data_IF_298287707115
#
_entry.id   IF_298287707115
#
_cell.length_a   1.000
_cell.length_b   1.000
_cell.length_c   1.000
_cell.angle_alpha   90.00
_cell.angle_beta   90.00
_cell.angle_gamma   90.00
#
_symmetry.space_group_name_H-M   'P 1'
#
loop_
_entity.id
_entity.type
_entity.pdbx_description
1 polymer ?
#
# COMPACT_ATOMS: atom_id res chain seq x y z
N UNK A 1 52.96 28.50 -15.57
CA UNK A 1 52.02 27.70 -15.07
C UNK A 1 50.90 27.54 -14.27
N UNK A 2 50.74 28.79 -13.51
CA UNK A 2 49.53 28.39 -12.75
C UNK A 2 47.74 28.72 -13.65
N UNK A 3 48.01 29.56 -14.43
CA UNK A 3 47.46 30.22 -15.78
C UNK A 3 46.75 28.91 -16.44
N UNK A 4 47.14 27.99 -16.53
CA UNK A 4 46.69 26.40 -17.08
C UNK A 4 46.27 26.25 -16.28
N UNK A 5 46.33 25.49 -15.16
CA UNK A 5 45.72 25.10 -13.96
C UNK A 5 44.06 25.32 -13.62
N UNK A 6 44.22 26.60 -13.59
CA UNK A 6 43.17 27.62 -13.55
C UNK A 6 41.97 27.19 -14.63
N UNK A 7 42.38 27.72 -15.96
CA UNK A 7 41.72 27.19 -17.17
C UNK A 7 40.74 25.64 -17.29
N UNK A 8 42.37 24.34 -16.56
CA UNK A 8 41.48 23.35 -16.54
C UNK A 8 40.72 23.22 -15.65
N UNK A 9 40.70 23.58 -14.47
CA UNK A 9 40.36 23.60 -13.26
C UNK A 9 38.59 24.38 -14.06
N UNK A 10 38.08 25.10 -14.74
CA UNK A 10 37.22 25.81 -14.58
C UNK A 10 36.61 24.76 -15.62
N UNK A 11 37.12 24.29 -16.94
CA UNK A 11 36.47 23.15 -17.74
C UNK A 11 35.85 21.96 -17.36
N UNK A 12 36.77 21.76 -16.31
CA UNK A 12 36.37 20.13 -15.95
C UNK A 12 35.03 20.82 -14.70
N UNK A 13 34.59 21.95 -13.96
CA UNK A 13 33.27 22.49 -13.52
C UNK A 13 32.55 22.44 -14.54
N UNK A 14 33.04 22.78 -15.37
CA UNK A 14 31.61 23.26 -16.30
C UNK A 14 31.35 21.97 -17.08
N UNK A 15 31.89 20.62 -17.28
CA UNK A 15 31.57 19.47 -17.65
C UNK A 15 30.40 18.77 -16.69
N UNK A 16 30.74 19.39 -15.73
CA UNK A 16 30.01 18.55 -14.22
C UNK A 16 28.11 19.03 -14.04
N UNK A 17 28.18 20.42 -14.66
CA UNK A 17 26.98 20.63 -15.17
C UNK A 17 26.20 20.16 -15.53
N UNK A 18 26.88 19.87 -17.00
CA UNK A 18 25.83 19.22 -18.49
C UNK A 18 26.01 18.00 -18.04
N UNK A 19 26.51 17.19 -16.70
CA UNK A 19 26.31 15.60 -16.61
C UNK A 19 24.63 15.98 -15.72
N UNK A 20 24.10 16.61 -15.30
CA UNK A 20 23.04 17.08 -14.50
C UNK A 20 21.87 17.66 -15.04
N UNK A 21 21.93 17.73 -16.75
CA UNK A 21 20.66 18.03 -17.70
C UNK A 21 20.37 16.99 -17.93
N UNK A 22 19.24 16.26 -17.10
CA UNK A 22 18.17 15.29 -17.08
C UNK A 22 17.72 15.46 -18.70
N UNK A 23 17.81 15.06 -19.56
CA UNK A 23 17.17 15.01 -20.96
C UNK A 23 15.69 14.10 -21.07
N UNK A 24 15.21 13.97 -19.76
CA UNK A 24 13.89 13.39 -19.76
C UNK A 24 12.62 14.68 -19.99
N UNK A 25 12.89 15.29 -20.99
CA UNK A 25 11.67 15.97 -21.30
C UNK A 25 10.44 14.95 -21.72
N UNK A 26 10.60 13.68 -21.65
CA UNK A 26 9.07 13.09 -22.13
C UNK A 26 8.22 13.55 -21.36
N UNK A 27 7.09 13.61 -21.72
CA UNK A 27 6.12 13.59 -21.03
C UNK A 27 5.66 12.68 -20.13
N UNK A 28 5.50 12.82 -18.39
CA UNK A 28 5.32 11.83 -17.62
C UNK A 28 3.67 11.48 -18.01
N UNK A 29 3.71 10.17 -18.96
CA UNK A 29 2.66 9.38 -19.42
C UNK A 29 2.45 8.83 -17.96
N UNK A 30 2.40 9.87 -16.88
CA UNK A 30 1.66 8.52 -15.47
C UNK A 30 0.18 8.38 -15.57
N UNK A 31 -0.43 8.56 -16.75
CA UNK A 31 -1.94 8.60 -17.02
C UNK A 31 -2.57 6.83 -17.79
N UNK A 32 -0.82 6.66 -18.33
CA UNK A 32 -0.97 4.98 -19.24
C UNK A 32 -0.94 3.94 -17.76
N UNK A 33 -1.78 3.33 -17.48
CA UNK A 33 -1.56 1.89 -16.47
C UNK A 33 -0.74 1.01 -17.68
N UNK A 34 0.74 0.86 -17.13
CA UNK A 34 1.32 0.52 -18.06
C UNK A 34 1.19 -1.26 -17.67
N UNK A 35 0.73 -1.95 -18.62
CA UNK A 35 0.48 -3.17 -19.02
C UNK A 35 1.68 -3.68 -18.50
N UNK A 36 1.44 -4.18 -16.97
CA UNK A 36 2.60 -5.15 -16.43
C UNK A 36 2.52 -6.58 -16.73
N UNK A 37 3.76 -7.20 -16.54
CA UNK A 37 3.58 -8.75 -17.44
C UNK A 37 3.12 -9.62 -16.18
N UNK A 38 2.66 -10.65 -17.03
CA UNK A 38 1.53 -11.58 -16.36
C UNK A 38 2.73 -12.34 -14.56
N UNK A 39 3.80 -12.04 -14.64
CA UNK A 39 4.61 -12.18 -13.36
C UNK A 39 4.09 -11.32 -12.11
N UNK A 40 3.90 -9.85 -12.52
CA UNK A 40 3.29 -9.25 -11.55
C UNK A 40 2.26 -9.55 -10.78
N UNK A 41 1.30 -10.08 -11.34
CA UNK A 41 -0.22 -10.52 -10.88
C UNK A 41 -0.22 -11.82 -9.71
N UNK A 42 0.42 -11.69 -8.87
CA UNK A 42 0.48 -12.92 -7.93
C UNK A 42 -0.81 -13.52 -7.86
N UNK A 43 -2.31 -12.59 -7.83
CA UNK A 43 -3.37 -12.97 -7.61
C UNK A 43 -4.86 -12.94 -9.09
N UNK A 44 -3.76 -12.72 -10.04
CA UNK A 44 -3.77 -12.58 -11.21
C UNK A 44 -5.13 -11.25 -11.75
N UNK A 45 -4.94 -10.91 -12.81
CA UNK A 45 -5.65 -9.83 -13.43
C UNK A 45 -6.65 -9.28 -12.05
N UNK A 46 -7.45 -10.04 -12.36
CA UNK A 46 -8.51 -10.14 -10.97
C UNK A 46 -8.31 -9.73 -9.32
N UNK A 47 -7.28 -10.09 -9.23
CA UNK A 47 -7.07 -11.15 -8.00
C UNK A 47 -6.03 -9.75 -7.25
N UNK A 48 -5.62 -9.11 -8.00
CA UNK A 48 -4.20 -8.11 -7.53
C UNK A 48 -4.57 -6.59 -7.57
N UNK A 49 -4.09 -6.27 -6.81
CA UNK A 49 -4.63 -4.78 -6.12
C UNK A 49 -2.82 -3.96 -6.18
N UNK A 50 -2.75 -2.93 -6.97
CA UNK A 50 -1.55 -2.22 -6.97
C UNK A 50 -1.38 -0.79 -6.11
N UNK A 51 -1.93 -1.49 -5.22
CA UNK A 51 -1.60 -0.12 -3.82
C UNK A 51 -0.37 -0.20 -3.32
N UNK A 52 0.38 0.93 -2.59
CA UNK A 52 1.13 0.99 -1.60
C UNK A 52 1.39 1.48 -0.90
N UNK A 53 -0.23 2.32 -0.54
CA UNK A 53 -0.41 3.20 0.51
C UNK A 53 -0.28 2.43 1.69
N UNK A 54 -0.35 2.80 2.63
CA UNK A 54 -1.00 2.16 4.34
C UNK A 54 -2.32 1.32 3.71
N UNK A 55 -2.87 1.82 2.80
CA UNK A 55 -4.22 1.40 2.93
C UNK A 55 -4.16 -0.19 2.09
N UNK A 56 -3.01 -0.77 1.69
CA UNK A 56 -3.24 -1.59 1.01
C UNK A 56 -3.88 -3.16 0.86
N UNK A 57 -3.83 -3.16 2.56
CA UNK A 57 -4.76 -4.48 3.05
C UNK A 57 -5.92 -3.90 3.22
N UNK A 58 -6.23 -2.98 2.70
CA UNK A 58 -7.76 -2.54 3.19
C UNK A 58 -8.50 -2.61 1.83
N UNK A 59 -8.52 -2.97 1.05
CA UNK A 59 -9.40 -2.72 -0.59
C UNK A 59 -9.46 -4.78 -0.89
N UNK A 60 -11.05 -4.85 -1.30
CA UNK A 60 -11.17 -5.79 -2.03
C UNK A 60 -10.46 -6.12 -3.13
N UNK A 61 -10.60 -7.24 -3.35
CA UNK A 61 -9.62 -7.48 -4.77
C UNK A 61 -10.93 -7.05 -6.15
N UNK A 62 -10.34 -6.85 -7.07
CA UNK A 62 -11.64 -6.18 -8.39
C UNK A 62 -12.24 -7.49 -8.77
N UNK A 63 -12.30 -8.53 -8.76
CA UNK A 63 -13.44 -9.62 -8.68
C UNK A 63 -14.26 -9.38 -7.61
N UNK A 64 -14.00 -9.32 -6.49
CA UNK A 64 -15.01 -8.89 -5.16
C UNK A 64 -16.05 -8.21 -5.59
N UNK A 65 -15.51 -6.68 -6.26
CA UNK A 65 -16.31 -5.52 -6.06
C UNK A 65 -16.66 -5.39 -7.95
N UNK A 66 -16.55 -6.38 -8.68
CA UNK A 66 -17.07 -6.59 -10.29
C UNK A 66 -18.76 -7.14 -9.69
N UNK A 67 -18.67 -8.08 -8.38
CA UNK A 67 -19.96 -9.07 -8.11
C UNK A 67 -21.05 -8.35 -7.28
N UNK A 68 -21.88 -7.78 -7.41
CA UNK A 68 -22.61 -7.11 -6.20
C UNK A 68 -23.02 -8.21 -4.67
N UNK A 69 -23.04 -9.39 -4.90
CA UNK A 69 -23.26 -10.55 -4.46
C UNK A 69 -21.77 -10.60 -3.46
N UNK A 70 -20.96 -10.72 -4.29
CA UNK A 70 -19.61 -11.03 -3.47
C UNK A 70 -19.18 -9.86 -2.67
N UNK A 71 -19.16 -8.58 -3.37
CA UNK A 71 -18.91 -7.52 -2.82
C UNK A 71 -19.36 -7.63 -1.32
N UNK A 72 -21.39 -7.41 -1.49
CA UNK A 72 -21.74 -7.59 0.28
C UNK A 72 -21.05 -8.80 1.14
N UNK A 73 -20.90 -9.86 0.61
CA UNK A 73 -20.31 -10.86 1.34
C UNK A 73 -19.12 -10.68 2.46
N UNK A 74 -18.33 -9.82 1.18
CA UNK A 74 -16.85 -9.18 1.66
C UNK A 74 -17.40 -8.13 2.55
N UNK A 75 -18.24 -7.37 2.40
CA UNK A 75 -18.24 -6.13 3.48
C UNK A 75 -18.99 -7.01 4.86
N UNK A 76 -19.64 -8.04 4.74
CA UNK A 76 -20.44 -8.86 5.75
C UNK A 76 -18.77 -9.20 6.60
N UNK A 77 -18.28 -9.85 6.22
CA UNK A 77 -17.20 -10.10 6.56
C UNK A 77 -16.38 -9.42 7.54
N UNK A 78 -16.35 -8.25 6.75
CA UNK A 78 -15.22 -7.39 7.13
C UNK A 78 -16.13 -6.65 8.71
N UNK A 79 -17.31 -6.77 8.67
CA UNK A 79 -18.34 -6.66 9.41
C UNK A 79 -18.20 -7.47 10.89
N UNK A 80 -17.64 -8.51 11.01
CA UNK A 80 -17.80 -9.68 11.90
C UNK A 80 -15.78 -9.34 12.30
N UNK A 81 -15.20 -9.74 11.61
CA UNK A 81 -14.27 -9.12 11.62
C UNK A 81 -13.43 -7.71 12.26
N UNK A 82 -14.20 -6.74 12.14
CA UNK A 82 -14.14 -5.75 13.44
C UNK A 82 -14.33 -6.02 14.83
N UNK A 83 -15.08 -6.64 14.51
CA UNK A 83 -16.25 -6.88 16.46
C UNK A 83 -15.15 -7.82 17.19
N UNK A 84 -15.18 -6.97 18.45
CA UNK A 84 -14.01 -8.35 19.73
C UNK A 84 -15.00 -9.70 19.39
N UNK A 85 -14.54 -10.42 19.90
CA UNK A 85 -14.50 -12.32 20.25
C UNK A 85 -15.42 -12.38 21.34
N UNK A 86 -16.75 -12.79 21.38
CA UNK A 86 -17.30 -12.88 22.68
C UNK A 86 -16.94 -14.70 23.06
N UNK A 87 -16.57 -15.09 24.39
CA UNK A 87 -16.04 -16.45 24.90
C UNK A 87 -17.64 -17.28 25.32
N UNK A 88 -18.46 -16.16 25.59
CA UNK A 88 -19.36 -17.24 25.84
C UNK A 88 -20.38 -17.50 24.31
N UNK A 89 -20.42 -18.77 24.57
CA UNK A 89 -20.99 -19.72 23.66
C UNK A 89 -22.81 -19.71 23.03
N UNK A 90 -22.89 -19.59 21.61
CA UNK A 90 -24.05 -19.24 21.35
C UNK A 90 -24.73 -16.81 21.16
N UNK A 91 -23.76 -16.64 22.04
CA UNK A 91 -23.97 -15.20 21.32
C UNK A 91 -23.29 -14.76 20.55
N UNK A 92 -23.00 -13.76 19.52
CA UNK A 92 -23.18 -13.19 18.35
C UNK A 92 -21.64 -13.06 18.64
N UNK A 93 -20.51 -13.11 17.38
CA UNK A 93 -18.93 -13.14 17.27
C UNK A 93 -18.74 -14.58 18.52
N UNK A 94 -19.07 -15.48 18.92
CA UNK A 94 -18.55 -16.07 19.37
C UNK A 94 -17.44 -17.53 18.85
N UNK A 95 -17.52 -17.04 17.29
CA UNK A 95 -16.87 -18.00 16.20
C UNK A 95 -15.27 -18.54 16.43
N UNK A 96 -14.52 -17.86 15.34
CA UNK A 96 -13.34 -17.89 15.18
C UNK A 96 -11.73 -17.61 15.83
N UNK A 97 -12.68 -16.94 17.36
CA UNK A 97 -11.78 -17.28 18.30
C UNK A 97 -11.04 -15.52 18.19
N UNK A 98 -10.44 -15.20 19.30
CA UNK A 98 -9.93 -13.70 19.65
C UNK A 98 -8.53 -13.76 18.25
N UNK A 99 -7.95 -14.91 17.95
CA UNK A 99 -6.87 -14.48 16.68
C UNK A 99 -7.43 -14.84 15.63
N UNK A 100 -8.85 -14.43 14.90
CA UNK A 100 -8.82 -14.09 13.61
C UNK A 100 -9.95 -12.89 13.37
N UNK A 101 -10.02 -11.91 14.30
CA UNK A 101 -10.59 -10.40 14.52
C UNK A 101 -9.15 -9.56 14.40
N UNK A 102 -9.49 -8.30 13.91
CA UNK A 102 -8.93 -7.33 14.17
C UNK A 102 -8.48 -6.92 15.04
N UNK A 103 -8.44 -6.97 16.39
CA UNK A 103 -7.91 -6.71 17.65
C UNK A 103 -6.61 -7.23 17.73
N UNK A 104 -6.42 -8.41 16.83
CA UNK A 104 -5.40 -9.05 17.24
C UNK A 104 -4.13 -8.59 16.43
N UNK A 105 -4.73 -8.12 15.21
CA UNK A 105 -4.13 -8.03 14.07
C UNK A 105 -3.36 -6.33 14.07
N UNK A 106 -4.16 -5.68 14.85
CA UNK A 106 -4.09 -4.28 15.00
C UNK A 106 -2.88 -3.78 16.48
N UNK A 107 -2.60 -5.20 17.07
CA UNK A 107 -1.61 -5.10 18.17
C UNK A 107 0.11 -5.02 17.64
N UNK A 108 0.14 -5.68 16.20
CA UNK A 108 1.46 -5.51 15.52
C UNK A 108 1.41 -4.57 14.25
N UNK A 109 -0.26 -4.23 13.77
CA UNK A 109 0.07 -3.22 12.95
C UNK A 109 -1.26 -2.16 13.36
N UNK A 110 -0.36 -1.09 13.37
CA UNK A 110 -1.27 -0.19 14.03
C UNK A 110 -1.97 0.86 12.77
N UNK A 111 -3.32 0.60 12.33
CA UNK A 111 -3.70 0.59 10.98
C UNK A 111 -3.71 -0.69 10.33
N UNK A 112 -4.74 -1.60 10.77
CA UNK A 112 -4.84 -2.85 9.39
C UNK A 112 -4.80 -2.32 7.99
N UNK A 113 -3.75 -2.34 8.10
CA UNK A 113 -3.38 -2.09 6.34
C UNK A 113 -4.44 -0.83 6.03
N UNK A 114 -4.71 0.43 6.92
CA UNK A 114 -5.76 1.28 6.39
C UNK A 114 -7.24 1.31 7.21
N UNK A 115 -7.48 0.30 7.74
CA UNK A 115 -9.14 0.67 8.15
C UNK A 115 -8.99 0.81 10.08
N UNK A 116 -7.74 1.29 10.79
CA UNK A 116 -8.20 1.58 11.40
C UNK A 116 -8.23 3.63 11.33
N UNK A 117 -9.26 3.53 12.56
CA UNK A 117 -9.59 4.44 13.55
C UNK A 117 -8.32 4.71 14.11
N UNK A 118 -7.54 6.26 13.52
CA UNK A 118 -6.45 6.76 13.92
C UNK A 118 -6.86 7.07 15.46
N UNK A 119 -5.80 6.13 15.94
CA UNK A 119 -5.65 6.90 17.53
C UNK A 119 -5.16 7.51 17.97
N UNK A 120 -5.35 9.21 18.42
CA UNK A 120 -4.40 9.73 18.93
C UNK A 120 -3.34 9.42 19.80
N UNK A 121 -3.53 8.28 20.90
CA UNK A 121 -2.79 7.80 21.94
C UNK A 121 -2.99 6.15 21.43
N UNK A 122 -1.91 5.96 21.99
CA UNK A 122 -1.43 4.18 22.04
C UNK A 122 -1.57 4.24 23.83
N UNK A 123 -2.36 3.19 23.52
CA UNK A 123 -2.59 2.84 25.19
C UNK A 123 -1.17 1.52 25.57
N UNK A 124 -0.24 2.18 26.52
CA UNK A 124 0.55 1.12 25.84
C UNK A 124 1.10 0.25 27.81
N UNK A 125 -0.15 0.42 28.64
CA UNK A 125 -0.13 0.11 29.55
C UNK A 125 -0.74 -1.05 29.92
#
# INVERSE_FOLDING_TARGET
>A
MKKYGTIFWTIVSLIVTVACADDNNEPDDSDKVKELGEEWYAGGVNGTVFNATSNAYSQSMPAIDADPVLYKQFMRGEQIFEKSFVSTEGMGYSGLGPVYIRKSCIACHPSYGGRSKRVDKFDTS
#
